data_IF_287441648430
#
_entry.id   IF_287441648430
#
_cell.length_a   1.000
_cell.length_b   1.000
_cell.length_c   1.000
_cell.angle_alpha   90.00
_cell.angle_beta   90.00
_cell.angle_gamma   90.00
#
_symmetry.space_group_name_H-M   'P 1'
#
loop_
_entity.id
_entity.type
_entity.pdbx_description
1 polymer ?
#
# COMPACT_ATOMS: atom_id res chain seq x y z
N UNK A 1 18.96 18.80 -3.13
CA UNK A 1 17.80 18.35 -4.16
C UNK A 1 16.21 17.97 -3.82
N UNK A 2 15.75 18.41 -4.90
CA UNK A 2 14.22 18.95 -4.22
C UNK A 2 13.82 18.09 -5.09
N UNK A 3 12.40 17.08 -4.52
CA UNK A 3 11.87 15.86 -4.87
C UNK A 3 10.52 16.81 -5.17
N UNK A 4 9.58 16.24 -5.88
CA UNK A 4 8.58 16.89 -6.50
C UNK A 4 7.65 15.53 -6.84
N UNK A 5 6.55 15.80 -5.89
CA UNK A 5 5.92 14.56 -6.40
C UNK A 5 4.36 14.86 -7.19
N UNK A 6 4.23 14.55 -7.98
CA UNK A 6 3.37 14.72 -9.47
C UNK A 6 2.50 13.64 -9.46
N UNK A 7 1.15 13.71 -10.05
CA UNK A 7 0.29 13.24 -10.93
C UNK A 7 1.22 12.30 -12.21
N UNK A 8 1.01 10.65 -11.93
CA UNK A 8 1.68 10.06 -13.05
C UNK A 8 0.85 10.53 -14.69
N UNK A 9 1.66 10.42 -15.47
CA UNK A 9 1.68 10.59 -17.27
C UNK A 9 1.88 8.62 -17.58
N UNK A 10 1.30 8.70 -18.85
CA UNK A 10 1.37 7.75 -19.93
C UNK A 10 2.97 7.70 -19.93
N UNK A 11 3.57 8.59 -19.81
CA UNK A 11 5.28 8.16 -19.80
C UNK A 11 6.20 7.55 -19.03
N UNK A 12 5.19 7.49 -17.77
CA UNK A 12 5.66 7.07 -16.77
C UNK A 12 5.98 5.71 -16.41
N UNK A 13 4.39 5.30 -17.45
CA UNK A 13 3.94 3.49 -17.25
C UNK A 13 5.14 2.76 -17.15
N UNK A 14 6.23 2.56 -18.24
CA UNK A 14 7.51 1.70 -18.75
C UNK A 14 8.94 1.76 -16.99
N UNK A 15 8.74 2.85 -16.48
CA UNK A 15 9.51 3.15 -14.98
C UNK A 15 8.91 2.26 -14.49
N UNK A 16 7.56 3.05 -14.05
CA UNK A 16 6.65 2.37 -13.09
C UNK A 16 6.28 0.61 -12.88
N UNK A 17 6.03 -0.16 -14.18
CA UNK A 17 5.97 -1.34 -14.36
C UNK A 17 7.58 -1.77 -14.05
N UNK A 18 8.27 -1.52 -14.52
CA UNK A 18 9.66 -1.92 -14.24
C UNK A 18 10.22 -2.25 -12.42
N UNK A 19 9.70 -0.57 -12.15
CA UNK A 19 10.17 -0.83 -10.74
C UNK A 19 9.32 -1.62 -9.62
N UNK A 20 7.68 -1.39 -9.83
CA UNK A 20 6.55 -2.64 -9.49
C UNK A 20 7.04 -3.73 -9.57
N UNK A 21 7.47 -4.45 -10.56
CA UNK A 21 7.38 -5.73 -11.11
C UNK A 21 9.39 -6.25 -10.72
N UNK A 22 9.67 -5.79 -10.38
CA UNK A 22 11.53 -5.46 -9.77
C UNK A 22 10.96 -6.00 -7.78
N UNK A 23 10.10 -4.84 -7.15
CA UNK A 23 9.82 -5.35 -6.34
C UNK A 23 8.86 -6.64 -5.88
N UNK A 24 8.05 -7.37 -7.15
CA UNK A 24 7.41 -8.32 -6.83
C UNK A 24 8.21 -9.23 -7.38
N UNK A 25 9.34 -9.66 -7.95
CA UNK A 25 10.22 -10.84 -8.52
C UNK A 25 11.16 -11.30 -6.82
N UNK A 26 11.24 -10.05 -5.70
CA UNK A 26 11.48 -10.39 -4.53
C UNK A 26 10.78 -11.04 -3.47
N UNK A 27 9.03 -10.95 -4.12
CA UNK A 27 7.79 -11.42 -3.32
C UNK A 27 7.48 -9.94 -2.49
N UNK A 28 7.74 -9.10 -2.69
CA UNK A 28 7.84 -7.77 -1.74
C UNK A 28 6.15 -7.38 -2.04
N UNK A 29 5.49 -7.35 -3.23
CA UNK A 29 4.53 -6.63 -3.50
C UNK A 29 3.65 -7.33 -5.06
N UNK A 30 2.28 -7.43 -5.06
CA UNK A 30 1.76 -7.58 -6.32
C UNK A 30 2.94 -7.12 -7.63
N UNK A 31 3.06 -8.00 -9.05
CA UNK A 31 2.91 -7.45 -10.38
C UNK A 31 1.74 -6.86 -10.72
N UNK A 32 2.39 -6.02 -11.29
CA UNK A 32 1.19 -4.82 -12.27
C UNK A 32 1.48 -5.13 -14.29
N UNK A 33 0.37 -5.71 -14.33
CA UNK A 33 0.61 -5.25 -15.85
C UNK A 33 0.44 -3.94 -16.76
N UNK A 34 1.00 -3.72 -17.78
CA UNK A 34 0.73 -2.27 -18.41
C UNK A 34 -0.41 -2.14 -18.54
N UNK A 35 -1.49 -3.05 -18.86
CA UNK A 35 -3.07 -2.61 -18.84
C UNK A 35 -3.62 -2.26 -17.66
N UNK A 36 -3.15 -2.38 -16.74
CA UNK A 36 -3.51 -2.10 -15.44
C UNK A 36 -3.29 -0.91 -14.94
N UNK A 37 -1.77 -0.43 -15.37
CA UNK A 37 -1.25 1.15 -14.82
C UNK A 37 -1.56 1.78 -15.65
N UNK A 38 -2.08 1.73 -17.18
CA UNK A 38 -3.22 2.33 -17.72
C UNK A 38 -4.44 2.70 -17.32
N UNK A 39 -5.43 1.20 -17.27
CA UNK A 39 -6.61 1.72 -16.53
C UNK A 39 -6.63 2.49 -15.42
N UNK A 40 -5.32 2.28 -14.36
CA UNK A 40 -5.33 3.25 -13.18
C UNK A 40 -4.48 4.34 -12.73
N UNK A 41 -3.94 4.69 -14.16
CA UNK A 41 -3.01 5.76 -13.96
C UNK A 41 -3.33 7.02 -13.39
N UNK A 42 -4.29 7.70 -13.30
CA UNK A 42 -5.12 8.68 -12.40
C UNK A 42 -4.89 8.24 -11.10
N UNK A 43 -4.75 7.21 -10.39
CA UNK A 43 -4.73 6.56 -9.16
C UNK A 43 -3.22 6.92 -8.38
N UNK A 44 -2.30 6.88 -9.52
CA UNK A 44 -0.91 6.99 -9.46
C UNK A 44 -0.01 8.54 -9.33
N UNK A 45 0.77 8.88 -8.29
CA UNK A 45 1.69 9.79 -8.25
C UNK A 45 3.13 9.29 -8.10
N UNK A 46 3.64 10.53 -8.70
CA UNK A 46 5.33 9.45 -8.92
C UNK A 46 5.84 10.85 -8.49
N UNK A 47 7.26 10.23 -7.51
CA UNK A 47 8.44 11.25 -7.82
C UNK A 47 9.48 11.26 -8.40
N UNK A 48 10.15 12.76 -8.74
CA UNK A 48 10.88 12.89 -9.69
C UNK A 48 11.61 13.79 -9.10
N UNK A 49 13.21 13.94 -9.41
CA UNK A 49 13.79 15.32 -9.53
C UNK A 49 14.87 15.71 -10.74
N UNK A 50 15.60 16.14 -10.91
CA UNK A 50 16.78 16.92 -12.14
C UNK A 50 17.29 15.76 -12.53
N UNK A 51 17.07 14.60 -12.33
CA UNK A 51 17.30 13.24 -12.70
C UNK A 51 16.84 12.33 -13.04
N UNK A 52 15.49 12.80 -12.70
CA UNK A 52 13.85 11.99 -13.44
C UNK A 52 13.55 11.14 -12.35
N UNK A 53 12.70 9.75 -12.92
CA UNK A 53 11.77 9.41 -11.67
C UNK A 53 12.85 8.58 -10.94
N UNK A 54 11.71 8.70 -9.37
CA UNK A 54 12.10 8.01 -7.86
C UNK A 54 11.83 6.99 -7.58
N UNK A 55 10.54 6.94 -7.99
CA UNK A 55 9.47 6.28 -7.34
C UNK A 55 8.07 6.74 -7.84
N UNK A 56 6.91 5.51 -6.93
CA UNK A 56 5.67 6.05 -7.22
C UNK A 56 4.61 5.46 -5.96
N UNK A 57 3.62 5.57 -5.87
CA UNK A 57 2.42 5.11 -5.69
C UNK A 57 1.14 5.19 -5.68
N UNK A 58 0.02 4.57 -5.43
CA UNK A 58 -1.37 4.90 -5.97
C UNK A 58 -2.26 5.47 -4.86
N UNK A 59 -3.23 5.45 -5.04
CA UNK A 59 -4.30 5.69 -4.20
C UNK A 59 -5.34 5.41 -4.68
N UNK A 60 -6.29 3.97 -4.14
CA UNK A 60 -7.48 3.25 -4.71
C UNK A 60 -8.53 3.90 -4.07
N UNK A 61 -9.90 4.17 -4.31
CA UNK A 61 -10.93 4.14 -3.66
C UNK A 61 -11.90 2.98 -3.36
N UNK A 62 -11.86 2.83 -1.70
CA UNK A 62 -12.81 1.04 -2.11
C UNK A 62 -14.66 1.40 -1.48
N UNK A 63 -14.70 2.53 -1.06
CA UNK A 63 -15.84 2.96 0.01
C UNK A 63 -16.14 4.52 -0.45
N UNK A 64 -17.03 4.99 -0.14
CA UNK A 64 -17.19 6.81 -0.17
C UNK A 64 -16.22 6.68 1.23
N UNK A 65 -15.77 6.26 2.34
CA UNK A 65 -15.40 6.65 3.34
C UNK A 65 -13.91 6.13 3.41
N UNK A 66 -13.27 4.96 2.64
CA UNK A 66 -11.81 4.39 2.50
C UNK A 66 -11.06 3.95 1.20
N UNK A 67 -10.03 4.52 1.30
CA UNK A 67 -9.12 4.01 0.49
C UNK A 67 -7.73 3.66 0.94
N UNK A 68 -7.09 2.69 0.05
CA UNK A 68 -5.72 2.15 -0.14
C UNK A 68 -4.88 3.06 -0.20
N UNK A 69 -3.82 2.57 0.28
CA UNK A 69 -1.88 3.18 -0.20
C UNK A 69 -1.73 2.01 -1.03
N UNK A 70 -1.18 1.83 -2.30
CA UNK A 70 -0.74 0.68 -3.19
C UNK A 70 0.40 1.22 -3.85
N UNK A 71 1.14 0.31 -4.27
CA UNK A 71 2.20 0.28 -5.16
C UNK A 71 2.97 0.88 -4.87
N UNK A 72 3.47 1.38 -3.57
CA UNK A 72 4.46 1.81 -2.79
C UNK A 72 6.13 1.62 -3.51
N UNK A 73 6.41 2.33 -3.94
CA UNK A 73 8.03 2.02 -4.75
C UNK A 73 9.10 3.31 -5.34
N UNK A 74 10.13 3.07 -4.51
CA UNK A 74 11.16 3.91 -4.38
C UNK A 74 12.61 3.04 -5.28
N UNK A 75 12.86 4.42 -6.11
CA UNK A 75 14.22 3.41 -6.40
C UNK A 75 14.92 3.06 -5.53
N UNK A 76 15.60 1.41 -5.44
CA UNK A 76 16.45 0.91 -4.26
C UNK A 76 17.95 2.30 -3.88
N UNK A 77 18.43 2.66 -5.28
CA UNK A 77 19.23 3.44 -4.68
C UNK A 77 18.93 4.71 -4.22
N UNK A 78 17.73 5.33 -3.92
CA UNK A 78 17.51 6.17 -3.60
C UNK A 78 16.50 5.96 -2.14
N UNK A 79 16.50 5.04 -1.54
CA UNK A 79 15.88 4.64 -0.06
C UNK A 79 16.50 5.50 0.74
N UNK A 80 15.74 5.82 2.12
CA UNK A 80 16.43 6.56 2.91
C UNK A 80 16.59 7.86 2.86
N UNK A 81 15.89 8.32 2.07
CA UNK A 81 15.75 9.85 1.15
C UNK A 81 14.80 10.60 1.93
N UNK A 82 13.69 9.52 2.19
CA UNK A 82 12.19 10.26 2.89
C UNK A 82 11.05 10.25 1.89
N UNK A 83 11.97 9.73 0.73
CA UNK A 83 10.96 9.82 -0.91
C UNK A 83 9.82 8.76 -0.53
N UNK A 84 9.60 7.89 -0.06
CA UNK A 84 8.52 6.95 -0.02
C UNK A 84 7.48 7.58 0.98
N UNK A 85 7.65 8.58 2.05
CA UNK A 85 6.98 8.83 2.99
C UNK A 85 6.22 10.34 2.19
N UNK A 86 6.79 11.23 1.30
CA UNK A 86 6.43 12.06 0.45
C UNK A 86 5.35 11.45 -0.17
N UNK A 87 5.67 10.17 -0.99
CA UNK A 87 4.39 9.39 -1.65
C UNK A 87 3.57 9.84 -1.07
N UNK A 88 3.33 8.50 0.52
CA UNK A 88 2.27 8.46 1.56
C UNK A 88 1.63 9.92 1.38
N UNK A 89 2.03 10.56 2.14
CA UNK A 89 1.84 12.04 2.05
C UNK A 89 1.11 12.57 1.13
N UNK A 90 1.85 12.36 -0.20
CA UNK A 90 0.73 12.85 -0.90
C UNK A 90 -0.55 12.52 -0.96
N UNK A 91 -0.81 10.56 -1.33
CA UNK A 91 -1.70 9.80 -1.20
C UNK A 91 -2.75 10.64 0.16
N UNK A 92 -2.18 10.20 0.78
CA UNK A 92 -2.94 10.56 2.39
C UNK A 92 -3.57 12.04 1.74
N UNK A 93 -2.92 12.91 1.55
CA UNK A 93 -3.57 14.50 0.84
C UNK A 93 -4.89 14.14 0.14
N UNK A 94 -4.38 13.76 -1.17
CA UNK A 94 -5.38 13.08 -2.24
C UNK A 94 -6.81 12.37 -1.46
N UNK A 95 -6.29 11.42 -0.44
CA UNK A 95 -7.84 11.12 0.32
C UNK A 95 -8.30 12.12 0.86
N UNK A 96 -7.76 13.05 1.97
CA UNK A 96 -8.33 14.24 2.27
C UNK A 96 -9.21 15.47 1.39
N UNK A 97 -8.52 15.55 0.36
CA UNK A 97 -9.42 16.09 -0.47
C UNK A 97 -10.63 15.84 -1.19
N UNK A 98 -10.54 14.56 -1.15
CA UNK A 98 -11.90 13.66 -1.98
C UNK A 98 -12.62 13.47 -0.63
N UNK A 99 -12.39 13.84 0.61
CA UNK A 99 -13.25 13.64 2.10
C UNK A 99 -13.78 12.75 1.93
N UNK A 100 -12.62 11.26 2.27
CA UNK A 100 -12.35 10.32 2.69
C UNK A 100 -11.62 10.34 4.16
N UNK A 101 -12.58 9.62 5.14
CA UNK A 101 -12.33 9.18 6.17
C UNK A 101 -11.45 8.86 6.98
N UNK A 102 -11.14 7.64 6.56
CA UNK A 102 -10.05 6.90 7.19
C UNK A 102 -9.03 5.82 5.57
N UNK A 103 -7.63 6.14 5.37
CA UNK A 103 -6.99 5.18 4.50
C UNK A 103 -5.91 4.15 4.91
N UNK A 104 -5.62 3.27 4.40
CA UNK A 104 -5.06 1.96 5.26
C UNK A 104 -3.93 1.31 4.26
N UNK A 105 -3.40 0.71 4.45
CA UNK A 105 -1.92 0.18 3.06
C UNK A 105 -1.61 -1.63 4.15
N UNK A 106 -1.55 -2.12 2.82
CA UNK A 106 -1.22 -3.36 3.19
C UNK A 106 -0.13 -3.28 3.06
N UNK A 107 1.24 -4.09 3.94
CA UNK A 107 2.56 -4.15 3.74
C UNK A 107 3.05 -5.15 5.03
N UNK A 108 4.47 -5.57 4.37
CA UNK A 108 5.39 -6.59 4.82
C UNK A 108 6.39 -5.23 6.25
N UNK A 109 6.42 -3.91 5.52
CA UNK A 109 7.44 -2.94 6.77
C UNK A 109 6.12 -2.10 6.97
N UNK A 110 5.57 -2.23 7.91
CA UNK A 110 5.13 -1.77 9.18
C UNK A 110 5.49 -1.07 9.83
N UNK A 111 6.79 -1.02 10.06
CA UNK A 111 7.07 0.29 11.15
C UNK A 111 7.51 1.55 9.95
N UNK A 112 7.52 1.47 8.71
CA UNK A 112 7.47 2.31 7.96
C UNK A 112 6.50 3.10 7.66
N UNK A 113 5.01 2.94 7.59
CA UNK A 113 3.62 3.16 7.80
C UNK A 113 3.24 3.65 9.26
N UNK A 114 3.88 3.45 10.16
CA UNK A 114 4.09 3.85 11.92
C UNK A 114 4.51 5.14 11.63
N UNK A 115 5.69 4.97 11.18
CA UNK A 115 6.49 6.62 10.68
C UNK A 115 5.88 7.61 10.07
N UNK A 116 4.43 7.12 9.33
CA UNK A 116 3.91 7.97 8.53
C UNK A 116 2.38 8.31 9.20
N UNK A 117 2.07 7.84 10.58
CA UNK A 117 1.05 8.18 11.15
C UNK A 117 0.10 7.09 11.00
N UNK A 118 0.43 5.80 10.40
CA UNK A 118 -0.67 4.91 10.76
C UNK A 118 -0.41 3.99 11.91
N UNK A 119 -1.30 3.09 12.18
CA UNK A 119 -1.50 2.20 13.20
C UNK A 119 -1.45 0.66 13.29
N UNK A 120 -0.67 -0.22 13.30
CA UNK A 120 -1.42 -1.52 12.96
C UNK A 120 -3.01 -2.04 13.40
N UNK A 121 -3.08 -3.01 12.83
CA UNK A 121 -4.85 -3.07 12.67
C UNK A 121 -4.71 -4.50 11.87
N UNK A 122 -6.28 -4.95 12.20
CA UNK A 122 -6.54 -6.72 11.65
C UNK A 122 -7.37 -6.60 10.40
N UNK A 123 -6.76 -7.30 9.58
CA UNK A 123 -7.44 -7.07 8.09
C UNK A 123 -9.15 -7.72 8.42
N UNK A 124 -9.19 -8.02 9.47
CA UNK A 124 -10.69 -8.62 9.73
C UNK A 124 -11.49 -7.18 9.84
N UNK A 125 -10.75 -6.17 10.50
CA UNK A 125 -11.43 -4.84 10.40
C UNK A 125 -11.64 -3.79 9.05
N UNK A 126 -10.68 -4.44 8.10
CA UNK A 126 -11.71 -4.35 6.82
C UNK A 126 -11.95 -4.81 5.93
N UNK A 127 -13.56 -5.41 6.04
CA UNK A 127 -14.26 -6.26 5.61
C UNK A 127 -14.16 -5.87 3.98
N UNK A 128 -14.03 -4.17 3.82
CA UNK A 128 -14.42 -4.09 2.41
C UNK A 128 -13.28 -3.77 1.27
N UNK A 129 -11.91 -4.85 1.74
CA UNK A 129 -10.70 -4.70 1.57
C UNK A 129 -11.05 -6.81 1.21
N UNK A 130 -11.72 -7.20 1.86
CA UNK A 130 -11.56 -8.26 1.75
C UNK A 130 -12.31 -8.81 1.26
N UNK A 131 -13.78 -8.13 0.39
CA UNK A 131 -15.12 -8.53 -0.48
C UNK A 131 -14.31 -7.96 -2.01
N UNK A 132 -14.25 -7.21 -2.11
CA UNK A 132 -13.60 -6.79 -3.20
C UNK A 132 -12.49 -7.21 -3.92
N UNK A 133 -11.21 -7.34 -2.95
CA UNK A 133 -9.56 -7.60 -3.70
C UNK A 133 -9.16 -9.06 -3.38
N UNK A 134 -9.50 -9.57 -2.47
CA UNK A 134 -8.92 -11.22 -1.97
C UNK A 134 -9.23 -11.76 -2.22
N UNK A 135 -10.64 -12.35 -3.18
CA UNK A 135 -10.99 -13.54 -3.94
C UNK A 135 -10.21 -13.43 -5.07
N UNK A 136 -9.73 -12.38 -5.64
CA UNK A 136 -9.02 -12.63 -7.01
C UNK A 136 -7.12 -12.62 -6.63
N UNK A 137 -7.10 -12.38 -5.43
CA UNK A 137 -5.62 -11.89 -5.08
C UNK A 137 -5.17 -13.54 -5.14
N UNK A 138 -3.87 -13.72 -5.62
CA UNK A 138 -2.65 -15.03 -6.01
C UNK A 138 -2.53 -15.23 -4.34
N UNK A 139 -2.16 -14.32 -3.61
CA UNK A 139 -1.23 -14.31 -2.35
C UNK A 139 -2.83 -14.85 -1.19
N UNK A 140 -4.13 -14.97 -1.48
CA UNK A 140 -5.04 -15.49 -0.49
C UNK A 140 -4.91 -16.19 0.37
N UNK A 141 -3.92 -17.48 -0.01
CA UNK A 141 -4.15 -18.50 1.44
C UNK A 141 -2.64 -18.30 1.74
N UNK A 142 -1.94 -17.15 1.41
CA UNK A 142 -0.41 -17.22 2.37
C UNK A 142 -0.09 -15.81 2.24
N UNK A 143 -1.21 -15.04 2.54
CA UNK A 143 -1.06 -13.42 2.44
C UNK A 143 -0.46 -13.15 3.94
N UNK A 144 0.77 -12.58 3.73
CA UNK A 144 1.53 -12.45 5.27
C UNK A 144 1.44 -10.61 5.42
N UNK A 145 1.02 -9.75 4.79
CA UNK A 145 1.06 -8.40 4.50
C UNK A 145 0.54 -7.98 6.15
N UNK A 146 0.30 -7.27 6.55
CA UNK A 146 0.25 -6.00 7.70
C UNK A 146 -0.76 -4.97 7.42
N UNK A 147 -2.07 -4.90 8.09
CA UNK A 147 -3.12 -4.07 7.41
C UNK A 147 -2.55 -2.59 8.64
N UNK A 148 -2.54 -1.71 7.98
CA UNK A 148 -1.67 -0.35 8.66
C UNK A 148 -2.99 0.55 8.42
N UNK A 149 -3.92 1.01 9.29
CA UNK A 149 -4.58 2.23 9.67
C UNK A 149 -4.78 3.50 9.76
N UNK A 150 -5.05 4.53 9.45
CA UNK A 150 -5.14 6.02 9.82
C UNK A 150 -6.22 6.59 9.19
N UNK A 151 -6.87 7.69 10.31
CA UNK A 151 -8.20 8.06 10.50
C UNK A 151 -7.91 10.00 9.25
N UNK A 152 -8.31 10.20 9.04
CA UNK A 152 -7.86 10.86 8.64
C UNK A 152 -8.51 12.67 9.53
N UNK A 153 -9.38 12.32 10.23
CA UNK A 153 -10.12 13.76 11.45
C UNK A 153 -9.54 13.54 12.32
N UNK A 154 -8.09 12.88 12.99
CA UNK A 154 -6.86 12.82 13.72
C UNK A 154 -7.24 12.26 14.82
N UNK A 155 -8.28 11.27 14.78
CA UNK A 155 -8.44 10.24 15.95
C UNK A 155 -7.29 9.10 15.81
N UNK A 156 -7.14 8.42 16.47
CA UNK A 156 -6.09 7.27 16.64
C UNK A 156 -7.59 6.31 16.44
N UNK A 157 -7.01 5.29 15.27
CA UNK A 157 -7.79 4.17 15.39
C UNK A 157 -7.12 3.34 16.74
N UNK A 158 -8.25 2.27 17.12
CA UNK A 158 -8.07 1.60 18.25
C UNK A 158 -6.71 0.37 17.64
N UNK A 159 -6.13 0.56 18.71
CA UNK A 159 -4.95 -0.38 18.09
C UNK A 159 -5.07 -1.61 18.07
N UNK A 160 -4.35 -2.48 17.59
CA UNK A 160 -4.76 -3.65 17.56
C UNK A 160 -4.41 -5.06 19.11
N UNK A 161 -4.79 -5.63 19.58
CA UNK A 161 -5.27 -6.06 20.60
C UNK A 161 -4.36 -7.32 20.78
N UNK A 162 -3.17 -7.73 22.33
CA UNK A 162 -2.33 -8.36 21.54
C UNK A 162 -2.05 -10.15 21.30
N UNK A 163 -3.93 -10.79 21.03
CA UNK A 163 -4.33 -11.27 20.81
C UNK A 163 -4.90 -11.82 19.41
N UNK A 164 -5.29 -10.69 18.67
CA UNK A 164 -5.82 -10.16 17.66
C UNK A 164 -5.25 -10.85 16.33
N UNK A 165 -5.78 -11.57 15.67
CA UNK A 165 -5.10 -11.39 14.42
C UNK A 165 -4.71 -10.54 13.44
N UNK A 166 -3.05 -10.77 13.05
CA UNK A 166 -2.87 -9.28 11.95
C UNK A 166 -3.27 -9.25 10.73
N UNK A 167 -3.37 -10.70 9.77
CA UNK A 167 -3.25 -10.82 8.30
C UNK A 167 -4.20 -12.16 8.32
N UNK A 168 -4.54 -11.71 6.75
CA UNK A 168 -5.77 -13.11 6.44
C UNK A 168 -5.53 -14.69 6.66
N UNK A 169 -4.43 -14.75 6.88
CA UNK A 169 -3.61 -16.36 6.89
C UNK A 169 -4.24 -16.88 7.94
N UNK A 170 -4.04 -15.95 9.29
CA UNK A 170 -4.28 -15.80 10.58
C UNK A 170 -5.80 -16.03 10.99
N UNK A 171 -6.67 -15.09 10.79
CA UNK A 171 -7.72 -14.89 9.82
C UNK A 171 -8.71 -15.51 10.12
N UNK A 172 -8.10 -16.47 8.87
CA UNK A 172 -9.41 -17.58 7.87
C UNK A 172 -9.00 -18.89 8.17
N UNK A 173 -7.19 -18.83 8.37
CA UNK A 173 -7.01 -20.32 8.30
C UNK A 173 -6.04 -20.86 10.05
N UNK A 174 -6.28 -19.85 10.96
CA UNK A 174 -6.17 -19.97 12.39
C UNK A 174 -3.97 -20.29 11.86
N UNK A 175 -3.46 -20.17 11.45
CA UNK A 175 -2.18 -20.45 11.20
C UNK A 175 -1.29 -19.01 10.80
N UNK A 176 0.39 -19.22 10.95
CA UNK A 176 1.10 -18.04 10.54
C UNK A 176 1.36 -18.61 9.14
N UNK A 177 1.51 -17.30 8.18
CA UNK A 177 1.93 -16.92 7.09
C UNK A 177 3.26 -18.02 6.89
N UNK A 178 3.61 -19.45 6.09
CA UNK A 178 4.90 -19.85 6.09
C UNK A 178 5.14 -20.86 7.14
N UNK A 179 4.01 -21.42 8.38
CA UNK A 179 3.88 -22.38 9.25
C UNK A 179 3.77 -22.89 8.69
N UNK A 180 3.70 -24.75 8.57
CA UNK A 180 3.65 -26.10 8.57
C UNK A 180 2.95 -26.27 8.97
N UNK A 181 1.33 -27.00 8.75
CA UNK A 181 0.08 -27.03 9.23
C UNK A 181 0.86 -28.36 10.78
N UNK A 182 0.32 -27.66 11.71
CA UNK A 182 0.10 -28.69 12.25
C UNK A 182 -0.41 -29.94 12.20
N UNK A 183 0.27 -31.11 11.96
CA UNK A 183 -0.02 -32.38 11.84
C UNK A 183 -1.38 -32.87 12.78
#
# INVERSE_FOLDING_TARGET
>A
MSVAIRPARVEDIDEMQALINRYAAEDRMLERSRDFLLEHLRDFVVAEDASGFLGCCSLAVLTPDLAEVRSLAVLPEQSGRGIGRHLVLACVSEARRLGLRRVFALTLVPEFFERCGFVLTSLGRLPEKSASECPVCPKRFACDEHAMLLHLDGTIPEPLGSSEPVGYTRLFLGVEPGGQSPR
#
